data_IF_561049462081
#
_entry.id   IF_561049462081
#
_cell.length_a   1.000
_cell.length_b   1.000
_cell.length_c   1.000
_cell.angle_alpha   90.00
_cell.angle_beta   90.00
_cell.angle_gamma   90.00
#
_symmetry.space_group_name_H-M   'P 1'
#
loop_
_entity.id
_entity.type
_entity.pdbx_description
1 polymer ?
#
# COMPACT_ATOMS: atom_id res chain seq x y z
N UNK A 1 2.33 7.25 8.36
CA UNK A 1 3.08 6.53 7.61
C UNK A 1 3.10 7.29 6.03
N UNK A 2 3.97 7.69 5.72
CA UNK A 2 4.12 8.68 4.38
C UNK A 2 3.64 8.45 2.92
N UNK A 3 3.72 7.21 2.82
CA UNK A 3 3.72 6.20 1.15
C UNK A 3 5.01 6.46 0.08
N UNK A 4 6.10 6.99 0.99
CA UNK A 4 7.38 6.83 0.05
C UNK A 4 7.72 5.40 -1.14
N UNK A 5 7.12 4.23 -0.13
CA UNK A 5 7.08 2.91 -0.79
C UNK A 5 6.75 2.65 -1.84
N UNK A 6 4.95 3.09 -1.31
CA UNK A 6 4.20 3.14 -2.47
C UNK A 6 4.34 4.11 -3.76
N UNK A 7 4.87 5.14 -3.37
CA UNK A 7 4.85 6.25 -4.93
C UNK A 7 6.45 5.60 -5.66
N UNK A 8 7.25 4.99 -5.38
CA UNK A 8 8.22 4.51 -5.85
C UNK A 8 7.30 3.47 -6.88
N UNK A 9 6.82 2.61 -6.34
CA UNK A 9 6.17 1.12 -6.62
C UNK A 9 5.03 1.55 -7.87
N UNK A 10 4.31 2.94 -7.38
CA UNK A 10 3.62 3.19 -8.74
C UNK A 10 3.96 3.73 -9.77
N UNK A 11 5.37 4.42 -9.26
CA UNK A 11 6.21 5.32 -10.47
C UNK A 11 7.29 3.88 -11.20
N UNK A 12 7.25 3.06 -10.59
CA UNK A 12 8.06 1.88 -11.91
C UNK A 12 6.69 1.03 -12.36
N UNK A 13 5.88 1.45 -11.96
CA UNK A 13 4.87 0.24 -12.59
C UNK A 13 4.42 1.19 -13.74
N UNK A 14 4.21 2.47 -13.40
CA UNK A 14 3.64 3.16 -14.67
C UNK A 14 4.17 3.26 -15.69
N UNK A 15 5.85 3.33 -15.81
CA UNK A 15 6.70 3.70 -16.70
C UNK A 15 6.81 2.51 -17.75
N UNK A 16 5.66 1.29 -16.90
CA UNK A 16 5.41 -0.02 -17.73
C UNK A 16 3.97 -0.30 -18.98
N UNK A 17 3.62 0.73 -18.60
CA UNK A 17 1.79 1.16 -19.25
C UNK A 17 0.92 0.51 -19.12
N UNK A 18 0.59 0.21 -17.73
CA UNK A 18 -0.66 -0.65 -17.60
C UNK A 18 -1.30 0.22 -18.15
N UNK A 19 -2.76 -0.35 -18.45
CA UNK A 19 -3.72 0.08 -18.79
C UNK A 19 -4.69 0.75 -17.72
N UNK A 20 -4.68 0.19 -16.23
CA UNK A 20 -5.24 1.07 -15.33
C UNK A 20 -3.94 0.60 -14.23
N UNK A 21 -3.85 1.61 -13.24
CA UNK A 21 -3.07 1.43 -12.22
C UNK A 21 -3.68 2.05 -11.28
N UNK A 22 -3.88 0.86 -9.66
CA UNK A 22 -4.68 1.06 -9.04
C UNK A 22 -4.19 0.99 -7.61
N UNK A 23 -4.19 1.90 -6.48
CA UNK A 23 -3.74 1.70 -5.04
C UNK A 23 -4.84 1.29 -4.29
N UNK A 24 -4.48 -0.01 -3.76
CA UNK A 24 -5.21 -0.18 -2.85
C UNK A 24 -5.27 -0.96 -1.80
N UNK A 25 -5.25 0.10 -0.26
CA UNK A 25 -4.72 -0.02 1.11
C UNK A 25 -5.58 -0.66 2.08
N UNK A 26 -5.27 -1.15 3.36
CA UNK A 26 -7.05 -1.03 4.24
C UNK A 26 -6.97 0.49 5.17
N UNK A 27 -5.91 1.06 5.25
CA UNK A 27 -5.60 2.29 5.93
C UNK A 27 -4.65 3.41 5.34
N UNK A 28 -4.85 4.35 5.05
CA UNK A 28 -3.98 5.46 5.11
C UNK A 28 -4.08 7.07 5.80
N UNK A 29 -2.91 7.03 6.21
CA UNK A 29 -3.05 8.95 6.28
C UNK A 29 -3.78 10.02 5.64
N UNK A 30 -4.62 10.86 6.14
CA UNK A 30 -5.08 11.86 5.10
C UNK A 30 -4.39 12.37 4.08
N UNK A 31 -3.17 12.72 4.71
CA UNK A 31 -2.19 13.69 3.74
C UNK A 31 -1.23 12.38 3.05
N UNK A 32 -1.01 11.37 3.03
CA UNK A 32 -0.73 10.30 2.85
C UNK A 32 -1.34 9.62 1.46
N UNK A 33 -2.68 9.68 1.56
CA UNK A 33 -3.68 9.62 0.31
C UNK A 33 -3.65 10.35 -0.23
N UNK A 34 -4.14 12.16 0.10
CA UNK A 34 -4.08 13.04 -0.71
C UNK A 34 -2.77 13.21 -1.52
N UNK A 35 -1.37 12.73 -1.06
CA UNK A 35 -0.03 12.68 -1.94
C UNK A 35 -0.29 11.88 -3.25
N UNK A 36 -0.35 10.75 -2.38
CA UNK A 36 -0.62 9.26 -3.56
C UNK A 36 -1.67 9.15 -4.97
N UNK A 37 -2.61 9.77 -4.62
CA UNK A 37 -3.85 10.07 -5.21
C UNK A 37 -3.48 10.38 -6.64
N UNK A 38 -2.54 11.59 -6.94
CA UNK A 38 -2.23 11.81 -8.41
C UNK A 38 -0.90 10.74 -8.90
N UNK A 39 -0.51 9.68 -8.52
CA UNK A 39 0.53 9.16 -8.90
C UNK A 39 -0.05 7.79 -9.61
N UNK A 40 -1.67 7.54 -9.32
CA UNK A 40 -2.32 6.13 -9.57
C UNK A 40 -3.79 6.90 -10.15
N UNK A 41 -4.41 6.07 -11.02
CA UNK A 41 -5.66 5.91 -11.54
C UNK A 41 -6.54 6.35 -10.74
N UNK A 42 -6.98 5.10 -9.71
CA UNK A 42 -7.58 5.30 -8.62
C UNK A 42 -6.63 4.71 -6.35
N UNK A 43 -7.40 5.34 -5.86
CA UNK A 43 -6.82 5.09 -4.90
C UNK A 43 -7.98 4.50 -3.85
N UNK A 44 -7.80 3.22 -3.34
CA UNK A 44 -9.08 2.92 -2.52
C UNK A 44 -8.67 2.63 -1.22
N UNK A 45 -9.31 3.48 -0.39
CA UNK A 45 -8.80 2.86 1.06
C UNK A 45 -9.96 2.49 1.80
N UNK A 46 -10.19 1.77 2.55
CA UNK A 46 -11.08 1.27 3.30
C UNK A 46 -11.69 1.95 4.75
N UNK A 47 -10.36 2.45 5.20
CA UNK A 47 -10.05 4.04 6.41
C UNK A 47 -8.99 5.13 5.76
N UNK A 48 -9.64 5.96 5.93
CA UNK A 48 -8.99 7.79 5.94
C UNK A 48 -8.90 8.62 7.52
N UNK A 49 -8.49 7.78 8.51
CA UNK A 49 -8.73 8.27 9.65
C UNK A 49 -8.05 9.98 9.72
N UNK A 50 -8.74 11.17 10.03
CA UNK A 50 -8.33 12.42 10.48
C UNK A 50 -7.41 12.14 11.86
N UNK A 51 -7.40 11.28 12.67
CA UNK A 51 -6.55 11.09 13.40
C UNK A 51 -5.51 9.91 13.75
N UNK A 52 -4.50 10.14 12.47
CA UNK A 52 -3.95 8.82 12.10
C UNK A 52 -2.60 9.17 12.49
N UNK A 53 -2.11 8.20 13.81
CA UNK A 53 -1.10 7.81 14.21
C UNK A 53 0.21 6.75 13.92
N UNK A 54 -0.24 6.03 13.46
CA UNK A 54 0.54 4.70 12.92
C UNK A 54 -0.42 3.57 11.83
N UNK A 55 0.17 2.68 11.75
CA UNK A 55 -0.30 1.75 10.39
C UNK A 55 -0.69 0.47 11.49
N UNK A 56 0.06 0.36 12.50
CA UNK A 56 -0.34 -0.91 13.60
C UNK A 56 -1.73 -0.67 14.35
N UNK A 57 -1.88 0.42 15.00
CA UNK A 57 -2.94 0.86 15.42
C UNK A 57 -4.13 0.35 14.73
N UNK A 58 -4.25 -0.07 13.31
CA UNK A 58 -5.56 -0.63 12.91
C UNK A 58 -5.42 -1.79 12.51
N UNK A 59 -5.28 -2.52 13.65
CA UNK A 59 -5.00 -3.73 13.35
C UNK A 59 -4.55 -4.78 14.68
N UNK A 60 -5.18 -6.07 15.28
CA UNK A 60 -5.55 -6.40 16.16
C UNK A 60 -4.60 -7.06 16.22
N UNK A 61 -3.91 -8.06 15.64
CA UNK A 61 -2.64 -8.57 15.13
C UNK A 61 -1.54 -7.79 14.25
N UNK A 62 -0.47 -7.30 14.69
CA UNK A 62 0.72 -6.67 13.85
C UNK A 62 1.88 -7.06 14.24
N UNK A 63 1.91 -8.17 14.01
CA UNK A 63 3.49 -8.96 13.96
C UNK A 63 4.47 -8.78 13.03
N UNK A 64 5.35 -8.91 13.24
CA UNK A 64 6.48 -8.75 11.94
C UNK A 64 6.48 -9.57 11.09
N UNK A 65 6.51 -9.59 9.91
CA UNK A 65 6.58 -10.46 9.07
C UNK A 65 8.02 -10.87 8.87
N UNK A 66 8.24 -12.64 8.93
CA UNK A 66 9.55 -12.65 8.38
C UNK A 66 9.93 -13.00 6.94
N UNK A 67 11.24 -12.76 6.63
CA UNK A 67 11.53 -13.15 5.26
C UNK A 67 11.05 -14.97 4.90
N UNK A 68 11.21 -15.40 5.73
CA UNK A 68 10.77 -17.13 5.48
C UNK A 68 9.33 -17.03 4.97
N UNK A 69 8.50 -16.46 5.92
CA UNK A 69 6.92 -16.32 5.69
C UNK A 69 6.49 -15.57 4.75
N UNK A 70 7.33 -14.11 4.08
CA UNK A 70 6.90 -13.81 2.71
C UNK A 70 7.60 -14.82 1.36
N UNK A 71 8.91 -15.53 1.27
CA UNK A 71 9.09 -16.57 0.62
C UNK A 71 8.45 -17.38 0.60
N UNK A 72 7.00 -18.24 2.03
CA UNK A 72 6.59 -18.91 1.43
C UNK A 72 5.30 -18.60 1.06
N UNK A 73 4.58 -17.29 1.19
CA UNK A 73 3.66 -16.58 0.40
C UNK A 73 3.49 -16.85 -0.69
N UNK A 74 4.93 -16.42 -2.00
CA UNK A 74 5.15 -16.60 -3.20
C UNK A 74 5.38 -16.99 -3.68
N UNK A 75 5.91 -18.36 -2.63
CA UNK A 75 5.79 -19.44 -3.66
C UNK A 75 4.59 -20.63 -3.58
N UNK A 76 3.91 -19.99 -2.65
CA UNK A 76 2.34 -20.55 -3.01
C UNK A 76 0.86 -20.05 -4.10
N UNK A 77 1.91 -19.19 -4.21
CA UNK A 77 1.31 -18.16 -5.88
C UNK A 77 2.28 -17.92 -7.28
N UNK A 78 3.51 -18.51 -7.25
CA UNK A 78 4.04 -19.00 -8.43
C UNK A 78 2.94 -19.73 -9.02
N UNK A 79 3.40 -19.84 -10.66
CA UNK A 79 2.28 -20.80 -11.67
C UNK A 79 3.06 -21.69 -11.59
#
# INVERSE_FOLDING_TARGET
ATGSTARAALRALRARDPARLILAVPVASPEGAAALRPETDDLIALHEPAAFMAVGQWYDEFDQLTDEEVLGALRAHQP
#
